data_IF_116121242566
#
_entry.id   IF_116121242566
#
_cell.length_a   1.000
_cell.length_b   1.000
_cell.length_c   1.000
_cell.angle_alpha   90.00
_cell.angle_beta   90.00
_cell.angle_gamma   90.00
#
_symmetry.space_group_name_H-M   'P 1'
#
loop_
_entity.id
_entity.type
_entity.pdbx_description
1 polymer ?
#
# COMPACT_ATOMS: atom_id res chain seq x y z
N UNK A 1 19.26 -12.01 37.78
CA UNK A 1 19.89 -11.77 36.10
C UNK A 1 19.15 -11.46 35.43
N UNK A 2 19.52 -9.73 34.66
CA UNK A 2 19.64 -9.00 34.08
C UNK A 2 20.17 -9.26 32.19
N UNK A 3 19.09 -9.93 31.83
CA UNK A 3 19.91 -10.16 30.43
C UNK A 3 19.58 -8.21 29.85
N UNK A 4 20.76 -7.97 29.86
CA UNK A 4 20.78 -6.26 29.05
C UNK A 4 19.39 -6.35 27.67
N UNK A 5 18.88 -5.96 27.26
CA UNK A 5 18.27 -5.81 26.04
C UNK A 5 19.39 -5.03 25.17
N UNK A 6 19.94 -5.53 24.60
CA UNK A 6 21.02 -5.30 23.55
C UNK A 6 19.94 -4.05 22.57
N UNK A 7 20.35 -2.86 23.12
CA UNK A 7 20.26 -1.46 21.94
C UNK A 7 20.36 -2.01 20.51
N UNK A 8 19.61 -2.43 19.70
CA UNK A 8 19.22 -2.23 18.24
C UNK A 8 19.82 -0.93 17.59
N UNK A 9 21.00 -0.75 17.97
CA UNK A 9 21.47 0.87 16.99
C UNK A 9 21.87 0.40 15.39
N UNK A 10 22.02 1.54 14.46
CA UNK A 10 21.46 1.61 13.17
C UNK A 10 22.65 0.20 12.80
N UNK A 11 22.39 -0.84 12.20
CA UNK A 11 22.70 -1.40 10.82
C UNK A 11 24.07 -1.87 10.90
N UNK A 12 24.56 -2.92 11.92
CA UNK A 12 25.65 -4.01 11.51
C UNK A 12 25.48 -5.16 11.82
N UNK A 13 24.46 -5.55 12.82
CA UNK A 13 24.32 -7.15 13.15
C UNK A 13 22.88 -7.32 13.58
N UNK A 14 22.72 -8.68 12.55
CA UNK A 14 21.71 -8.95 13.05
C UNK A 14 21.15 -9.56 14.56
N UNK A 15 20.03 -8.91 14.93
CA UNK A 15 20.06 -9.01 16.88
C UNK A 15 18.52 -10.23 16.89
N UNK A 16 17.94 -10.47 17.72
CA UNK A 16 17.44 -10.86 18.14
C UNK A 16 15.63 -10.73 17.63
N UNK A 17 15.62 -9.73 17.63
CA UNK A 17 14.30 -8.42 16.97
C UNK A 17 14.36 -8.77 15.36
N UNK A 18 15.43 -8.48 14.95
CA UNK A 18 15.30 -8.94 13.11
C UNK A 18 15.31 -10.48 13.15
N UNK A 19 15.52 -11.14 13.85
CA UNK A 19 15.49 -13.00 13.72
C UNK A 19 13.66 -12.74 13.55
N UNK A 20 13.18 -12.42 14.60
CA UNK A 20 11.89 -12.41 14.82
C UNK A 20 10.78 -11.83 13.88
N UNK A 21 11.20 -10.53 13.34
CA UNK A 21 10.86 -9.77 12.41
C UNK A 21 10.34 -11.32 11.00
N UNK A 22 11.96 -11.59 10.56
CA UNK A 22 12.01 -12.68 9.16
C UNK A 22 10.90 -14.01 9.92
N UNK A 23 10.74 -14.62 10.99
CA UNK A 23 9.72 -15.50 11.08
C UNK A 23 8.23 -15.05 11.23
N UNK A 24 7.93 -13.83 11.40
CA UNK A 24 6.80 -13.27 11.59
C UNK A 24 6.60 -13.01 9.60
N UNK A 25 7.20 -13.13 9.18
CA UNK A 25 7.49 -12.57 7.10
C UNK A 25 7.29 -14.00 7.10
N UNK A 26 7.91 -15.33 7.32
CA UNK A 26 7.82 -16.22 6.80
C UNK A 26 6.40 -17.19 7.06
N UNK A 27 5.99 -16.88 8.43
CA UNK A 27 4.46 -17.65 8.87
C UNK A 27 3.31 -16.71 7.98
N UNK A 28 3.66 -15.38 7.74
CA UNK A 28 2.34 -15.10 6.84
C UNK A 28 2.68 -15.69 5.32
N UNK A 29 3.58 -15.72 5.00
CA UNK A 29 3.70 -16.24 3.43
C UNK A 29 3.42 -17.46 3.80
N UNK A 30 3.68 -18.56 4.50
CA UNK A 30 3.05 -19.89 4.77
C UNK A 30 1.70 -19.71 4.67
N UNK A 31 0.92 -18.86 5.38
CA UNK A 31 -0.13 -18.68 5.00
C UNK A 31 -1.12 -18.34 4.40
N UNK A 32 -0.32 -17.43 3.56
CA UNK A 32 -1.10 -17.01 2.04
C UNK A 32 -0.76 -17.69 0.93
N UNK A 33 0.44 -18.92 0.94
CA UNK A 33 0.80 -19.57 -0.02
C UNK A 33 -0.09 -19.97 -1.50
N UNK A 34 -1.74 -20.05 -1.21
CA UNK A 34 -2.62 -20.55 -2.20
C UNK A 34 -3.33 -19.04 -2.54
N UNK A 35 -3.44 -17.66 -1.63
CA UNK A 35 -3.48 -16.36 -2.33
C UNK A 35 -2.56 -15.80 -3.17
N UNK A 36 -3.79 -15.51 -4.29
CA UNK A 36 -2.93 -14.69 -5.25
C UNK A 36 -4.05 -13.84 -5.88
N UNK A 37 -3.25 -13.01 -6.67
CA UNK A 37 -4.10 -11.98 -7.95
C UNK A 37 -4.44 -13.09 -9.20
N UNK A 38 -5.92 -13.14 -9.51
CA UNK A 38 -6.44 -13.98 -10.47
C UNK A 38 -6.72 -12.78 -11.54
N UNK A 39 -6.08 -13.12 -12.72
CA UNK A 39 -6.49 -12.44 -14.52
C UNK A 39 -7.07 -13.49 -14.89
N UNK A 40 -8.57 -12.79 -15.40
CA UNK A 40 -9.61 -13.59 -15.99
C UNK A 40 -9.07 -13.11 -17.72
N UNK A 41 -9.43 -13.76 -18.17
CA UNK A 41 -8.88 -13.61 -19.89
C UNK A 41 -10.47 -13.43 -20.52
N UNK A 42 -11.30 -13.51 -20.37
CA UNK A 42 -12.49 -13.13 -20.52
C UNK A 42 -13.18 -11.72 -20.06
N UNK A 43 -12.73 -11.09 -19.09
CA UNK A 43 -13.37 -10.26 -18.44
C UNK A 43 -13.28 -8.89 -19.40
N UNK A 44 -14.09 -7.56 -19.41
CA UNK A 44 -14.35 -6.79 -19.89
C UNK A 44 -12.94 -5.89 -20.09
N UNK A 45 -12.71 -4.84 -20.50
CA UNK A 45 -11.48 -3.81 -20.29
C UNK A 45 -11.93 -2.54 -19.52
N UNK A 46 -13.62 -2.52 -18.83
CA UNK A 46 -14.01 -1.48 -18.11
C UNK A 46 -12.77 -1.42 -17.16
N UNK A 47 -12.36 -0.07 -17.09
CA UNK A 47 -11.40 0.44 -15.74
C UNK A 47 -12.13 1.25 -14.63
N UNK A 48 -11.75 0.44 -13.35
CA UNK A 48 -12.25 1.01 -12.03
C UNK A 48 -11.04 1.82 -11.08
N UNK A 49 -11.32 2.97 -10.94
CA UNK A 49 -10.36 3.70 -9.75
C UNK A 49 -11.02 3.58 -8.33
N UNK A 50 -10.38 3.18 -7.14
CA UNK A 50 -10.91 3.61 -6.29
C UNK A 50 -10.42 3.84 -5.13
N UNK A 51 -10.52 5.33 -4.21
CA UNK A 51 -9.13 6.37 -3.89
C UNK A 51 -9.87 6.08 -1.90
N UNK A 52 -9.02 5.96 -1.23
CA UNK A 52 -9.53 6.22 -0.40
C UNK A 52 -8.34 6.77 0.92
N UNK A 53 -8.94 7.75 2.41
CA UNK A 53 -7.66 7.75 3.27
C UNK A 53 -8.41 8.25 4.91
N UNK A 54 -8.11 7.31 5.55
CA UNK A 54 -8.22 7.49 6.77
C UNK A 54 -7.51 8.74 7.38
N UNK A 55 -8.34 9.44 7.98
CA UNK A 55 -7.72 10.50 9.07
C UNK A 55 -6.95 10.56 10.15
N UNK A 56 -6.36 11.19 10.23
CA UNK A 56 -5.01 11.33 11.50
C UNK A 56 -4.79 9.61 12.24
N UNK A 57 -4.85 8.70 11.44
CA UNK A 57 -4.77 6.92 11.72
C UNK A 57 -3.73 7.23 12.85
N UNK A 58 -2.79 7.57 12.48
CA UNK A 58 -1.60 7.17 12.85
C UNK A 58 -1.56 8.51 14.93
N UNK A 59 -1.60 7.49 15.78
CA UNK A 59 -1.28 7.84 17.10
C UNK A 59 -0.23 8.96 17.22
N UNK A 60 1.10 9.03 16.89
CA UNK A 60 2.34 9.16 16.81
C UNK A 60 2.75 10.68 15.96
N UNK A 61 2.20 11.04 14.99
CA UNK A 61 2.05 11.79 14.44
C UNK A 61 0.84 12.75 13.88
N UNK A 62 -0.07 11.54 13.74
CA UNK A 62 -1.53 11.86 12.97
C UNK A 62 -1.31 12.27 11.58
N UNK A 63 -0.54 11.69 10.67
CA UNK A 63 -0.93 11.86 9.31
C UNK A 63 -1.85 10.58 8.82
N UNK A 64 -2.55 11.33 8.29
CA UNK A 64 -3.49 10.31 7.73
C UNK A 64 -2.91 9.33 6.44
N UNK A 65 -3.12 7.65 6.17
CA UNK A 65 -3.11 7.02 5.17
C UNK A 65 -3.74 7.57 3.45
N UNK A 66 -2.94 7.46 2.48
CA UNK A 66 -3.63 7.24 1.59
C UNK A 66 -3.72 6.18 0.65
N UNK A 67 -4.53 5.62 0.51
CA UNK A 67 -4.81 4.00 -0.10
C UNK A 67 -5.41 4.19 -1.34
N UNK A 68 -5.35 3.62 -2.38
CA UNK A 68 -6.22 3.45 -3.65
C UNK A 68 -5.68 1.70 -4.22
N UNK A 69 -6.85 1.28 -5.21
CA UNK A 69 -6.07 0.57 -5.90
C UNK A 69 -7.07 1.00 -7.52
N UNK A 70 -6.80 0.46 -8.38
CA UNK A 70 -7.08 0.46 -9.57
C UNK A 70 -7.55 -1.30 -10.41
N UNK A 71 -8.58 -1.58 -11.13
CA UNK A 71 -9.44 -2.96 -11.24
C UNK A 71 -9.50 -2.42 -12.73
N UNK A 72 -8.79 -3.98 -14.01
CA UNK A 72 -9.64 -3.99 -14.61
C UNK A 72 -10.39 -4.72 -14.92
N UNK A 73 -12.06 -4.52 -14.83
CA UNK A 73 -12.99 -5.34 -14.66
C UNK A 73 -12.73 -5.95 -13.37
N UNK A 74 -12.95 -7.00 -13.25
CA UNK A 74 -13.03 -7.34 -11.79
C UNK A 74 -11.48 -8.06 -11.10
N UNK A 75 -10.11 -7.62 -12.12
CA UNK A 75 -8.78 -7.79 -11.72
C UNK A 75 -8.10 -6.74 -11.19
N UNK A 76 -7.43 -6.89 -10.07
CA UNK A 76 -6.80 -5.94 -9.17
C UNK A 76 -5.14 -5.66 -10.01
N UNK A 77 -5.15 -4.54 -10.86
CA UNK A 77 -4.46 -4.37 -11.36
C UNK A 77 -2.77 -3.51 -10.72
N UNK A 78 -3.50 -2.75 -9.62
CA UNK A 78 -2.25 -1.75 -9.03
C UNK A 78 -3.12 -1.49 -7.98
N UNK A 79 -2.78 -1.61 -7.00
CA UNK A 79 -2.47 -0.44 -5.74
C UNK A 79 -1.77 -0.10 -4.88
N UNK A 80 -1.80 0.51 -4.04
CA UNK A 80 -0.76 1.80 -3.21
C UNK A 80 -1.26 1.88 -1.59
N UNK A 81 -0.55 1.77 -0.68
CA UNK A 81 -0.75 2.76 0.45
C UNK A 81 0.56 3.14 1.02
N UNK A 82 0.16 4.46 1.28
CA UNK A 82 1.06 5.29 1.13
C UNK A 82 0.84 6.38 2.67
N UNK A 83 1.57 6.57 3.56
CA UNK A 83 1.49 7.53 4.33
C UNK A 83 1.51 8.97 3.43
N UNK A 84 0.73 10.17 4.21
CA UNK A 84 0.67 11.53 4.00
C UNK A 84 1.91 12.17 4.44
N UNK A 85 2.29 12.64 3.65
CA UNK A 85 3.62 13.58 4.47
C UNK A 85 3.01 15.08 4.89
N UNK A 86 1.82 15.42 5.01
CA UNK A 86 1.58 16.18 5.88
C UNK A 86 0.25 16.00 6.84
N UNK A 87 0.26 16.21 7.93
CA UNK A 87 -0.84 16.52 8.79
C UNK A 87 -1.92 17.22 8.26
N UNK A 88 -3.43 16.44 7.88
CA UNK A 88 -4.59 16.94 7.67
C UNK A 88 -5.08 17.73 8.56
N UNK A 89 -5.89 18.67 8.49
CA UNK A 89 -6.86 19.36 9.76
C UNK A 89 -8.50 18.68 9.59
N UNK A 90 -8.93 17.82 8.83
CA UNK A 90 -9.95 17.30 8.52
C UNK A 90 -9.78 15.84 7.64
N UNK A 91 -10.98 15.14 7.98
CA UNK A 91 -11.09 14.02 7.37
C UNK A 91 -11.71 14.43 5.45
N UNK A 92 -11.64 15.43 5.02
CA UNK A 92 -12.13 16.38 3.98
C UNK A 92 -10.67 16.57 3.32
N UNK A 93 -10.10 17.22 4.09
CA UNK A 93 -9.12 17.05 3.40
C UNK A 93 -7.79 15.90 3.18
N UNK A 94 -7.99 15.26 4.01
CA UNK A 94 -7.28 14.00 3.87
C UNK A 94 -7.59 13.63 2.49
N UNK A 95 -8.62 12.98 2.40
CA UNK A 95 -9.58 12.26 1.34
C UNK A 95 -9.25 13.31 -0.37
N UNK A 96 -9.38 14.57 -0.07
CA UNK A 96 -8.72 15.47 -1.34
C UNK A 96 -7.83 15.22 -1.93
N UNK A 97 -6.59 14.75 -0.70
CA UNK A 97 -5.24 15.06 -0.45
C UNK A 97 -4.91 13.04 -1.62
N UNK A 98 -5.60 12.21 -1.24
CA UNK A 98 -5.91 11.11 -1.22
C UNK A 98 -6.36 11.20 -2.85
N UNK A 99 -6.91 11.78 -3.05
CA UNK A 99 -7.48 12.42 -4.42
C UNK A 99 -7.13 12.35 -5.50
N UNK A 100 -6.50 13.54 -5.29
CA UNK A 100 -4.88 14.16 -5.87
C UNK A 100 -4.05 13.41 -6.09
N UNK A 101 -3.62 12.58 -5.15
CA UNK A 101 -2.31 11.34 -5.54
C UNK A 101 -2.99 10.42 -6.44
N UNK A 102 -4.10 10.44 -6.40
CA UNK A 102 -4.83 8.80 -6.96
C UNK A 102 -4.97 9.24 -8.72
N UNK A 103 -5.41 10.31 -8.60
CA UNK A 103 -5.82 11.02 -10.08
C UNK A 103 -4.27 11.16 -10.96
N UNK A 104 -3.47 11.44 -10.26
CA UNK A 104 -1.59 11.61 -10.90
C UNK A 104 -1.18 9.60 -11.29
N UNK A 105 -1.72 9.49 -10.38
CA UNK A 105 -1.20 7.70 -10.71
C UNK A 105 -2.26 6.98 -11.86
N UNK A 106 -3.60 7.63 -11.74
CA UNK A 106 -4.74 7.37 -12.55
C UNK A 106 -4.10 7.81 -14.32
N UNK A 107 -3.47 8.89 -14.39
CA UNK A 107 -3.12 10.02 -15.42
C UNK A 107 -1.93 9.00 -15.88
N UNK A 108 -1.20 8.85 -15.22
CA UNK A 108 0.14 7.99 -15.31
C UNK A 108 -0.40 6.79 -16.04
N UNK A 109 -1.05 6.03 -15.35
CA UNK A 109 -1.42 4.39 -16.31
C UNK A 109 -2.48 4.82 -16.98
N UNK A 110 -3.44 5.71 -17.28
CA UNK A 110 -4.01 5.77 -18.80
C UNK A 110 -3.12 5.64 -19.70
N UNK A 111 -1.71 6.55 -19.62
CA UNK A 111 -0.71 7.11 -20.42
C UNK A 111 -0.04 5.47 -21.23
N UNK A 112 0.09 4.99 -19.66
CA UNK A 112 0.66 3.69 -20.32
C UNK A 112 -0.29 2.78 -20.96
N UNK A 113 -0.96 2.80 -21.01
CA UNK A 113 -2.04 1.68 -21.74
C UNK A 113 -2.13 2.45 -22.95
N UNK A 114 -2.39 3.89 -23.14
CA UNK A 114 -2.34 4.17 -24.68
C UNK A 114 -1.00 3.87 -25.20
N UNK A 115 0.12 3.87 -24.44
CA UNK A 115 1.61 3.15 -25.13
C UNK A 115 1.76 1.93 -25.41
N UNK A 116 0.71 1.10 -24.88
CA UNK A 116 0.85 -0.46 -25.11
C UNK A 116 -0.61 -0.35 -25.66
N UNK A 117 -1.09 0.40 -26.98
CA UNK A 117 -2.22 -0.07 -27.39
C UNK A 117 -3.41 -0.52 -26.79
N UNK A 118 -3.84 -0.57 -25.56
CA UNK A 118 -4.73 -1.12 -24.62
C UNK A 118 -5.68 -0.49 -25.21
N UNK A 119 -6.74 -0.50 -25.38
CA UNK A 119 -8.05 0.38 -25.94
C UNK A 119 -8.68 0.60 -24.20
#
# INVERSE_FOLDING_TARGET
MNAAMGDCGDGVAPCFVHYAVVLRILRYVKGTLYHGIHYSSQSSLEFHAYSDADWAGDPTDRCSITSFCFLLSTSLVSWRSKKQDVVSRSSTEAKNRALADTTCELVWFHWLLDDMDAP
#
